data_IF_308081755592
#
_entry.id   IF_308081755592
#
_cell.length_a   1.000
_cell.length_b   1.000
_cell.length_c   1.000
_cell.angle_alpha   90.00
_cell.angle_beta   90.00
_cell.angle_gamma   90.00
#
_symmetry.space_group_name_H-M   'P 1'
#
loop_
_entity.id
_entity.type
_entity.pdbx_description
1 polymer ?
#
# COMPACT_ATOMS: atom_id res chain seq x y z
N UNK A 1 10.57 10.08 9.41
CA UNK A 1 8.89 9.84 8.81
C UNK A 1 8.46 10.30 7.49
N UNK A 2 8.21 9.51 6.62
CA UNK A 2 7.81 9.91 5.33
C UNK A 2 6.23 10.45 5.76
N UNK A 3 6.00 11.71 5.77
CA UNK A 3 4.58 12.39 5.61
C UNK A 3 3.71 12.38 4.06
N UNK A 4 3.00 11.08 4.22
CA UNK A 4 2.26 11.00 3.57
C UNK A 4 0.99 12.14 3.56
N UNK A 5 0.49 11.99 5.07
CA UNK A 5 -0.61 13.16 4.97
C UNK A 5 -0.14 14.64 4.45
N UNK A 6 0.57 15.03 4.02
CA UNK A 6 1.22 16.57 3.58
C UNK A 6 0.54 16.11 1.84
N UNK A 7 -0.22 16.67 1.15
CA UNK A 7 -0.77 16.99 -0.46
C UNK A 7 -0.41 17.91 -0.54
N UNK A 8 0.53 18.34 -1.60
CA UNK A 8 0.64 19.49 -1.96
C UNK A 8 -0.60 19.79 -3.42
N UNK A 9 -0.77 21.07 -4.00
CA UNK A 9 -1.99 21.45 -5.53
C UNK A 9 -1.42 20.84 -6.17
N UNK A 10 -0.24 20.57 -6.27
CA UNK A 10 0.45 20.07 -7.40
C UNK A 10 0.30 18.12 -7.75
N UNK A 11 0.56 17.53 -6.32
CA UNK A 11 0.05 16.55 -6.04
C UNK A 11 -1.48 15.95 -6.52
N UNK A 12 -2.25 16.67 -5.87
CA UNK A 12 -3.82 16.66 -5.69
C UNK A 12 -3.99 16.75 -7.31
N UNK A 13 -3.52 17.71 -7.76
CA UNK A 13 -4.19 18.03 -9.75
C UNK A 13 -3.74 16.70 -10.49
N UNK A 14 -2.33 16.00 -10.22
CA UNK A 14 -1.69 14.81 -10.92
C UNK A 14 -3.15 13.38 -10.52
N UNK A 15 -3.33 13.67 -9.26
CA UNK A 15 -4.08 12.44 -8.69
C UNK A 15 -5.42 13.13 -9.42
N UNK A 16 -6.44 13.78 -9.51
CA UNK A 16 -7.35 14.27 -10.15
C UNK A 16 -7.54 13.77 -11.84
N UNK A 17 -6.24 14.48 -12.20
CA UNK A 17 -6.09 14.14 -13.79
C UNK A 17 -6.02 12.37 -14.21
N UNK A 18 -5.18 11.96 -13.02
CA UNK A 18 -5.24 10.21 -13.60
C UNK A 18 -6.52 9.58 -13.09
N UNK A 19 -7.54 10.17 -12.10
CA UNK A 19 -9.07 9.46 -11.90
C UNK A 19 -9.38 9.65 -13.68
N UNK A 20 -9.64 10.39 -13.53
CA UNK A 20 -9.98 11.08 -15.22
C UNK A 20 -9.65 10.03 -16.64
N UNK A 21 -8.43 9.99 -16.58
CA UNK A 21 -7.81 10.12 -17.64
C UNK A 21 -6.61 8.22 -17.12
N UNK A 22 -6.91 7.23 -17.54
CA UNK A 22 -6.50 6.32 -17.47
C UNK A 22 -5.39 5.94 -18.23
N UNK A 23 -4.66 6.66 -19.34
CA UNK A 23 -3.45 7.02 -19.58
C UNK A 23 -2.74 7.35 -18.84
N UNK A 24 -3.02 8.62 -17.65
CA UNK A 24 -1.85 9.40 -17.07
C UNK A 24 -2.04 8.08 -15.72
N UNK A 25 -3.31 7.82 -15.66
CA UNK A 25 -3.24 6.94 -14.12
C UNK A 25 -2.05 6.11 -14.85
N UNK A 26 -1.86 5.29 -15.66
CA UNK A 26 -0.71 4.30 -16.49
C UNK A 26 0.49 4.78 -16.36
N UNK A 27 0.60 6.24 -16.85
CA UNK A 27 2.25 6.63 -16.88
C UNK A 27 2.54 6.76 -15.07
N UNK A 28 1.82 7.02 -14.47
CA UNK A 28 1.58 7.13 -12.55
C UNK A 28 2.25 5.58 -12.59
N UNK A 29 1.55 4.67 -12.44
CA UNK A 29 1.77 3.57 -12.00
C UNK A 29 3.03 2.58 -12.55
N UNK A 30 3.24 2.96 -13.89
CA UNK A 30 4.46 2.43 -14.35
C UNK A 30 6.21 3.29 -13.70
N UNK A 31 5.61 4.70 -13.35
CA UNK A 31 6.42 5.36 -12.72
C UNK A 31 7.05 4.61 -10.88
N UNK A 32 6.08 4.02 -10.66
CA UNK A 32 6.57 3.32 -9.33
C UNK A 32 7.38 1.98 -9.40
N UNK A 33 8.19 1.73 -10.97
CA UNK A 33 8.92 1.01 -11.12
C UNK A 33 10.04 1.71 -11.60
N UNK A 34 9.81 2.72 -11.79
CA UNK A 34 11.15 4.14 -12.14
C UNK A 34 12.49 3.50 -11.17
N UNK A 35 13.55 3.44 -11.56
CA UNK A 35 15.00 3.30 -11.19
C UNK A 35 15.56 4.39 -10.34
N UNK A 36 14.58 6.02 -11.12
CA UNK A 36 15.08 6.93 -10.35
C UNK A 36 13.97 7.30 -9.21
N UNK A 37 14.71 7.53 -7.90
CA UNK A 37 14.26 7.50 -6.68
C UNK A 37 12.85 8.93 -6.89
N UNK A 38 13.08 9.84 -7.01
CA UNK A 38 12.23 10.93 -7.08
C UNK A 38 11.24 11.11 -8.09
N UNK A 39 11.23 9.88 -9.18
CA UNK A 39 10.51 9.54 -10.32
C UNK A 39 9.13 8.74 -9.59
N UNK A 40 9.87 7.73 -8.78
CA UNK A 40 9.10 6.94 -7.91
C UNK A 40 8.04 7.50 -6.59
N UNK A 41 9.02 8.71 -6.17
CA UNK A 41 7.88 9.18 -5.13
C UNK A 41 6.95 10.53 -5.56
N UNK A 42 7.20 10.70 -6.68
CA UNK A 42 6.59 11.83 -6.86
C UNK A 42 5.33 11.14 -7.58
N UNK A 43 5.61 9.44 -8.01
CA UNK A 43 4.19 8.90 -8.56
C UNK A 43 3.90 8.29 -7.65
N UNK A 44 4.43 8.11 -6.61
CA UNK A 44 3.65 7.17 -5.44
C UNK A 44 2.70 8.41 -4.82
N UNK A 45 2.75 9.34 -3.97
CA UNK A 45 2.35 10.42 -4.38
C UNK A 45 1.10 10.50 -4.84
N UNK A 46 0.81 10.68 -5.68
CA UNK A 46 -0.20 10.85 -6.58
C UNK A 46 -1.03 9.22 -6.50
N UNK A 47 -0.35 7.98 -6.53
CA UNK A 47 -1.44 6.95 -6.61
C UNK A 47 -1.50 6.50 -5.10
N UNK A 48 -1.08 6.97 -4.00
CA UNK A 48 -1.40 7.06 -2.63
C UNK A 48 -2.98 7.74 -2.45
N UNK A 49 -2.54 9.01 -2.79
CA UNK A 49 -3.31 10.25 -3.01
C UNK A 49 -4.96 9.52 -3.58
N UNK A 50 -5.37 9.21 -4.81
CA UNK A 50 -6.00 8.28 -5.54
C UNK A 50 -6.51 6.62 -4.65
N UNK A 51 -5.67 5.93 -3.71
CA UNK A 51 -6.01 4.79 -2.86
C UNK A 51 -6.86 5.82 -2.17
N UNK A 52 -6.52 6.55 -1.23
CA UNK A 52 -7.05 6.95 -0.39
C UNK A 52 -8.66 7.90 -1.02
N UNK A 53 -8.43 8.76 -1.81
CA UNK A 53 -10.21 9.44 -1.83
C UNK A 53 -10.99 8.47 -3.37
N UNK A 54 -9.71 7.90 -4.12
CA UNK A 54 -10.64 7.04 -5.30
C UNK A 54 -10.10 6.12 -5.32
N UNK A 55 -10.02 5.05 -4.32
CA UNK A 55 -9.77 3.76 -4.53
C UNK A 55 -10.22 2.69 -5.49
N UNK A 56 -11.70 3.06 -5.95
CA UNK A 56 -11.76 1.94 -6.96
C UNK A 56 -11.54 2.06 -7.96
N UNK A 57 -10.58 3.01 -8.45
CA UNK A 57 -9.77 3.33 -9.92
C UNK A 57 -8.81 2.42 -9.79
N UNK A 58 -8.48 2.20 -8.73
CA UNK A 58 -7.12 1.48 -8.28
C UNK A 58 -7.36 -0.13 -8.25
N UNK A 59 -8.77 -0.48 -7.67
CA UNK A 59 -9.25 -1.87 -7.55
C UNK A 59 -8.97 -2.79 -8.76
N UNK A 60 -8.91 -2.60 -9.29
CA UNK A 60 -8.71 -3.31 -11.17
C UNK A 60 -7.47 -3.28 -11.17
N UNK A 61 -6.79 -2.72 -10.65
CA UNK A 61 -4.90 -3.46 -10.64
C UNK A 61 -4.71 -3.66 -9.74
N UNK A 62 -5.95 -4.79 -8.75
CA UNK A 62 -4.85 -5.30 -7.75
C UNK A 62 -3.77 -6.07 -7.50
N UNK A 63 -3.74 -6.90 -8.81
CA UNK A 63 -2.56 -7.97 -8.93
C UNK A 63 -1.23 -7.46 -9.28
N UNK A 64 -1.16 -5.96 -10.10
CA UNK A 64 -0.11 -4.96 -9.93
C UNK A 64 0.29 -4.63 -8.63
N UNK A 65 -0.24 -4.64 -7.83
CA UNK A 65 0.09 -3.77 -5.91
C UNK A 65 0.63 -5.00 -5.68
N UNK A 66 -0.03 -6.48 -5.46
CA UNK A 66 0.21 -7.53 -4.70
C UNK A 66 1.09 -8.34 -5.67
N UNK A 67 1.87 -8.12 -7.00
CA UNK A 67 3.25 -8.04 -7.27
C UNK A 67 4.32 -7.07 -6.80
N UNK A 68 3.71 -6.16 -6.62
CA UNK A 68 5.01 -4.92 -5.63
C UNK A 68 5.26 -5.59 -4.70
N UNK A 69 4.36 -6.21 -3.71
CA UNK A 69 4.45 -6.69 -2.32
C UNK A 69 5.09 -7.80 -2.15
N UNK A 70 5.80 -8.62 -3.42
CA UNK A 70 6.69 -9.69 -3.75
C UNK A 70 7.94 -9.12 -3.72
N UNK A 71 7.92 -7.69 -3.98
CA UNK A 71 9.11 -7.11 -4.31
C UNK A 71 10.19 -7.34 -3.03
N UNK A 72 11.47 -7.61 -4.01
CA UNK A 72 13.00 -7.13 -3.16
C UNK A 72 13.18 -5.93 -2.74
N UNK A 73 13.00 -4.87 -2.83
CA UNK A 73 13.20 -3.17 -3.14
C UNK A 73 12.29 -3.10 -2.08
N UNK A 74 12.45 -2.98 -0.73
CA UNK A 74 11.83 -2.22 0.14
C UNK A 74 10.80 -0.87 0.01
N UNK A 75 10.79 -0.13 -0.72
CA UNK A 75 10.70 1.19 -1.28
C UNK A 75 9.60 0.39 -2.07
N UNK A 76 9.60 -0.53 -3.01
CA UNK A 76 8.18 -0.63 -4.57
C UNK A 76 7.31 -1.66 -3.19
N UNK A 77 7.81 -2.68 -1.92
CA UNK A 77 7.22 -3.11 -0.83
C UNK A 77 6.56 -1.88 -0.31
N UNK A 78 7.11 -0.80 0.52
CA UNK A 78 6.72 0.16 1.45
C UNK A 78 5.39 0.73 0.32
N UNK A 79 5.68 0.85 -0.99
CA UNK A 79 4.23 1.40 -1.63
C UNK A 79 2.98 0.32 -2.09
N UNK A 80 3.31 -0.45 -1.97
CA UNK A 80 2.13 -1.65 -1.80
C UNK A 80 1.41 -1.65 -0.40
N UNK A 81 2.46 -1.78 0.83
CA UNK A 81 1.97 -1.77 1.66
C UNK A 81 0.56 -0.97 1.96
N UNK A 82 0.96 0.54 1.44
CA UNK A 82 -0.01 1.74 1.84
C UNK A 82 -1.41 1.17 0.93
N UNK A 83 -1.11 1.39 -0.39
CA UNK A 83 -2.30 1.29 -1.30
C UNK A 83 -2.80 0.08 -1.16
N UNK A 84 -2.32 -1.30 -0.60
CA UNK A 84 -3.50 -2.37 -0.51
C UNK A 84 -4.38 -2.47 0.65
N UNK A 85 -3.52 -1.62 1.85
CA UNK A 85 -4.30 -1.45 3.05
C UNK A 85 -5.58 -0.36 2.65
N UNK A 86 -5.04 0.62 1.84
CA UNK A 86 -6.45 1.77 1.49
C UNK A 86 -7.57 0.78 0.32
N UNK A 87 -6.91 -0.39 -0.22
CA UNK A 87 -7.97 -0.62 -0.85
C UNK A 87 -8.73 -1.59 -0.28
N UNK A 88 -8.66 -1.87 0.84
CA UNK A 88 -9.06 -2.79 1.73
C UNK A 88 -10.79 -2.32 1.64
N UNK A 89 -10.97 -1.26 1.77
CA UNK A 89 -12.58 -0.91 2.05
C UNK A 89 -13.16 -0.83 1.18
N UNK A 90 -12.93 -1.04 -0.39
CA UNK A 90 -13.80 -0.97 -1.31
C UNK A 90 -13.34 -2.78 -1.79
N UNK A 91 -12.64 -3.69 -1.45
CA UNK A 91 -12.78 -5.08 -1.53
C UNK A 91 -13.47 -6.04 -1.02
N UNK A 92 -14.48 -5.89 -2.00
CA UNK A 92 -15.66 -7.08 -2.23
C UNK A 92 -15.86 -8.19 -2.64
N UNK A 93 -14.53 -8.53 -3.09
CA UNK A 93 -14.12 -9.81 -3.51
C UNK A 93 -13.55 -10.65 -2.94
N UNK A 94 -12.99 -10.02 -1.79
CA UNK A 94 -12.11 -10.45 -0.75
C UNK A 94 -10.43 -10.90 -0.84
N UNK A 95 -10.04 -10.10 -1.99
CA UNK A 95 -8.59 -10.35 -2.21
C UNK A 95 -7.94 -10.32 -1.00
N UNK A 96 -8.08 -9.15 -0.04
CA UNK A 96 -7.55 -8.55 0.86
C UNK A 96 -6.92 -10.06 1.72
N UNK A 97 -7.81 -10.63 1.95
CA UNK A 97 -7.87 -11.88 3.02
C UNK A 97 -6.84 -13.13 2.08
N UNK A 98 -6.99 -13.28 1.19
CA UNK A 98 -6.35 -14.02 -0.01
C UNK A 98 -4.67 -13.83 0.17
N UNK A 99 -4.28 -12.36 0.22
CA UNK A 99 -2.71 -12.24 0.33
C UNK A 99 -2.64 -11.85 1.83
N UNK A 100 -3.58 -12.58 2.84
CA UNK A 100 -3.46 -11.90 4.37
C UNK A 100 -2.05 -12.15 5.04
N UNK A 101 -1.41 -13.51 5.01
CA UNK A 101 -0.79 -13.93 5.73
C UNK A 101 0.44 -13.77 4.96
N UNK A 102 0.91 -13.05 3.45
CA UNK A 102 1.64 -12.80 2.85
C UNK A 102 2.43 -11.11 3.44
N UNK A 103 0.76 -10.21 3.57
CA UNK A 103 1.67 -9.52 3.94
C UNK A 103 1.81 -9.17 5.01
N UNK A 104 1.22 -9.70 6.41
CA UNK A 104 1.24 -9.75 7.61
C UNK A 104 2.50 -10.44 8.05
N UNK A 105 3.12 -11.41 7.10
CA UNK A 105 4.67 -12.06 7.22
C UNK A 105 5.51 -11.08 7.45
N UNK A 106 5.60 -9.88 6.49
CA UNK A 106 6.56 -9.13 6.34
C UNK A 106 6.91 -7.73 8.24
N UNK A 107 5.90 -8.45 8.85
CA UNK A 107 6.39 -8.33 9.91
C UNK A 107 7.33 -8.98 10.73
N UNK A 108 7.51 -10.09 10.49
CA UNK A 108 8.43 -10.91 10.70
C UNK A 108 9.62 -11.26 10.16
N UNK A 109 9.49 -10.57 9.11
CA UNK A 109 10.57 -10.62 7.60
C UNK A 109 11.79 -10.36 7.94
N UNK A 110 12.33 -9.64 9.25
CA UNK A 110 13.62 -8.83 9.28
C UNK A 110 13.94 -7.56 8.95
N UNK A 111 13.40 -7.09 8.43
CA UNK A 111 13.21 -5.62 7.61
C UNK A 111 12.27 -4.74 8.75
N UNK A 112 13.06 -4.03 9.40
CA UNK A 112 12.51 -2.97 10.03
C UNK A 112 11.28 -2.20 9.85
N UNK A 113 11.70 -1.41 8.83
CA UNK A 113 10.88 -0.44 7.80
C UNK A 113 9.64 -0.72 7.48
N UNK A 114 10.10 -1.75 6.68
CA UNK A 114 8.73 -2.52 6.02
C UNK A 114 7.71 -3.02 7.29
N UNK A 115 7.71 -3.50 8.42
CA UNK A 115 6.95 -3.85 9.46
C UNK A 115 6.11 -3.22 10.23
N UNK A 116 6.98 -1.69 10.82
CA UNK A 116 6.90 -0.81 11.30
C UNK A 116 5.41 -0.48 10.25
N UNK A 117 5.75 -0.12 8.79
CA UNK A 117 4.12 0.12 7.84
C UNK A 117 3.41 -0.43 7.96
N UNK A 118 3.05 -2.05 7.93
CA UNK A 118 2.16 -2.79 7.89
C UNK A 118 1.42 -2.59 9.65
N UNK A 119 2.15 -2.60 10.60
CA UNK A 119 1.10 -1.86 11.47
C UNK A 119 0.99 -0.58 11.92
N UNK A 120 1.61 -0.28 10.86
CA UNK A 120 1.43 1.64 11.02
C UNK A 120 -0.53 1.31 9.68
N UNK A 121 -0.55 0.92 9.09
CA UNK A 121 -1.63 0.09 8.34
C UNK A 121 -2.54 -0.15 8.59
N UNK A 122 -2.51 -1.30 9.69
CA UNK A 122 -3.39 -2.26 9.59
C UNK A 122 -4.93 -2.02 10.54
N UNK A 123 -4.59 -0.32 11.31
CA UNK A 123 -5.99 0.31 11.74
C UNK A 123 -6.85 0.41 10.23
N UNK A 124 -6.23 0.84 9.07
CA UNK A 124 -7.26 1.18 8.23
C UNK A 124 -8.01 -0.45 7.12
N UNK A 125 -7.27 -1.28 7.59
CA UNK A 125 -7.40 -2.98 7.04
C UNK A 125 -8.59 -3.31 8.49
N UNK A 126 -8.35 -3.20 9.38
CA UNK A 126 -9.24 -3.32 10.69
C UNK A 126 -10.87 -2.32 10.64
N UNK A 127 -10.48 -1.64 10.34
CA UNK A 127 -11.57 -0.18 9.86
C UNK A 127 -12.81 -0.94 8.62
N UNK A 128 -12.28 -1.17 7.36
CA UNK A 128 -12.57 -1.55 6.03
C UNK A 128 -13.15 -3.34 6.74
N UNK A 129 -12.84 -3.84 7.18
CA UNK A 129 -13.16 -5.55 7.41
C UNK A 129 -12.66 -5.88 8.78
N UNK A 130 -13.76 -5.46 10.14
CA UNK A 130 -13.71 -5.82 11.25
C UNK A 130 -13.84 -7.47 11.90
N UNK A 131 -14.16 -8.17 10.88
CA UNK A 131 -13.94 -9.68 11.35
C UNK A 131 -12.82 -9.94 11.16
N UNK A 132 -11.43 -9.38 10.61
CA UNK A 132 -10.05 -9.72 10.63
C UNK A 132 -9.32 -8.98 12.01
N UNK A 133 -9.99 -8.35 12.38
CA UNK A 133 -9.35 -7.95 13.74
C UNK A 133 -9.01 -8.73 14.47
N UNK A 134 -9.35 -9.47 15.34
CA UNK A 134 -8.35 -10.66 16.04
C UNK A 134 -7.73 -11.58 15.40
N UNK A 135 -7.52 -11.61 13.92
CA UNK A 135 -6.56 -12.55 13.53
C UNK A 135 -5.09 -11.50 12.95
N UNK A 136 -5.38 -10.37 13.22
CA UNK A 136 -4.30 -9.14 12.61
C UNK A 136 -3.97 -8.78 13.72
N UNK A 137 -4.38 -8.51 14.97
CA UNK A 137 -3.99 -8.66 16.34
C UNK A 137 -3.33 -9.45 17.06
N UNK A 138 -3.27 -10.90 16.73
CA UNK A 138 -2.88 -11.84 16.39
C UNK A 138 -1.08 -11.63 16.27
N UNK A 139 -1.43 -11.62 14.76
CA UNK A 139 -0.13 -11.32 13.83
C UNK A 139 0.91 -10.30 13.89
N UNK A 140 0.19 -9.07 14.70
CA UNK A 140 0.77 -7.90 15.70
C UNK A 140 1.30 -8.07 17.12
N UNK A 141 0.80 -9.16 17.61
CA UNK A 141 1.58 -9.28 19.08
C UNK A 141 2.59 -10.57 18.93
N UNK A 142 2.31 -11.44 18.14
CA UNK A 142 3.50 -12.61 18.02
C UNK A 142 5.20 -11.81 17.35
N UNK A 143 5.24 -10.93 17.62
CA UNK A 143 6.61 -10.16 17.19
C UNK A 143 8.11 -10.80 17.26
N UNK A 144 7.63 -12.23 18.62
CA UNK A 144 8.30 -12.30 19.72
C UNK A 144 9.81 -13.41 19.16
N UNK A 145 9.78 -13.02 17.26
CA UNK A 145 10.68 -13.84 17.02
C UNK A 145 11.73 -13.46 16.02
N UNK A 146 11.51 -12.09 15.73
CA UNK A 146 11.92 -11.23 14.65
C UNK A 146 12.92 -10.39 15.17
N UNK A 147 14.00 -10.98 14.44
CA UNK A 147 15.65 -10.40 15.00
C UNK A 147 15.77 -9.05 13.42
N UNK A 148 15.27 -7.60 13.95
CA UNK A 148 15.42 -6.85 12.61
C UNK A 148 17.10 -6.82 13.00
N UNK A 149 17.14 -6.45 11.70
CA UNK A 149 18.88 -6.42 11.28
C UNK A 149 18.99 -4.68 10.88
#
# INVERSE_FOLDING_TARGET
MLDLEKKTPEQQKIAEDAVKDGKVLAELLDGLLSKKCAVRYKNFKAVYLISEDHPEVLYSKWSFFETMLKSKNNTVMFYAIHVLANLAKVDGAGKFETIFDQFYDIVNGGALVPACHVAYVSHKIVKAKPELTDKITERLLNLNKATYK
#
